data_IF_351535601004
#
_entry.id   IF_351535601004
#
_cell.length_a   1.000
_cell.length_b   1.000
_cell.length_c   1.000
_cell.angle_alpha   90.00
_cell.angle_beta   90.00
_cell.angle_gamma   90.00
#
_symmetry.space_group_name_H-M   'P 1'
#
loop_
_entity.id
_entity.type
_entity.pdbx_description
1 polymer ?
#
# COMPACT_ATOMS: atom_id res chain seq x y z
N UNK A 1 29.80 -27.11 -22.82
CA UNK A 1 29.52 -27.12 -21.35
C UNK A 1 28.44 -26.82 -20.32
N UNK A 2 28.12 -27.63 -19.77
CA UNK A 2 26.53 -27.87 -19.16
C UNK A 2 26.64 -27.33 -18.03
N UNK A 3 25.59 -26.54 -17.62
CA UNK A 3 25.20 -26.25 -15.42
C UNK A 3 23.95 -26.07 -15.93
N UNK A 4 23.55 -27.10 -14.33
CA UNK A 4 21.91 -27.92 -15.22
C UNK A 4 21.11 -26.32 -14.03
N UNK A 5 20.48 -26.31 -14.24
CA UNK A 5 19.46 -25.75 -13.30
C UNK A 5 17.96 -26.50 -13.17
N UNK A 6 17.67 -27.23 -12.11
CA UNK A 6 16.52 -28.21 -12.15
C UNK A 6 15.18 -27.71 -12.22
N UNK A 7 14.15 -27.50 -12.82
CA UNK A 7 12.75 -27.64 -12.42
C UNK A 7 12.32 -28.62 -12.52
N UNK A 8 12.00 -28.94 -11.39
CA UNK A 8 10.62 -30.04 -11.24
C UNK A 8 9.66 -29.63 -11.50
N UNK A 9 9.13 -30.77 -12.78
CA UNK A 9 7.68 -30.83 -13.17
C UNK A 9 6.83 -31.85 -12.37
N UNK A 10 5.96 -31.39 -12.13
CA UNK A 10 4.72 -31.88 -11.52
C UNK A 10 3.89 -31.90 -12.32
N UNK A 11 3.47 -32.61 -13.33
CA UNK A 11 2.27 -32.93 -13.56
C UNK A 11 0.81 -32.70 -13.25
N UNK A 12 -0.21 -32.09 -13.81
CA UNK A 12 -1.83 -32.86 -13.61
C UNK A 12 -2.73 -31.65 -12.49
N UNK A 13 -2.82 -30.89 -13.69
CA UNK A 13 -4.50 -30.24 -13.69
C UNK A 13 -4.86 -29.64 -14.84
N UNK A 14 -4.83 -30.17 -16.24
CA UNK A 14 -5.71 -30.00 -17.00
C UNK A 14 -7.32 -30.21 -16.53
N UNK A 15 -8.04 -28.84 -16.46
CA UNK A 15 -9.12 -29.01 -16.36
C UNK A 15 -9.51 -27.56 -16.62
N UNK A 16 -10.88 -27.10 -17.63
CA UNK A 16 -11.42 -26.19 -17.96
C UNK A 16 -11.09 -24.82 -18.31
N UNK A 17 -10.84 -24.86 -19.41
CA UNK A 17 -11.00 -23.65 -20.51
C UNK A 17 -12.60 -23.26 -20.34
N UNK A 18 -12.93 -22.28 -19.81
CA UNK A 18 -14.19 -21.84 -20.33
C UNK A 18 -14.23 -20.32 -20.22
N UNK A 19 -14.38 -20.13 -21.34
CA UNK A 19 -14.38 -18.54 -21.83
C UNK A 19 -14.95 -17.35 -21.53
N UNK A 20 -14.45 -16.50 -20.91
CA UNK A 20 -14.72 -15.28 -20.37
C UNK A 20 -13.61 -14.03 -20.57
N UNK A 21 -14.39 -13.27 -21.90
CA UNK A 21 -13.83 -12.09 -22.05
C UNK A 21 -12.87 -11.40 -21.61
N UNK A 22 -11.97 -10.94 -21.63
CA UNK A 22 -11.32 -9.35 -21.84
C UNK A 22 -11.54 -8.25 -20.50
N UNK A 23 -10.51 -8.30 -19.54
CA UNK A 23 -9.94 -6.91 -19.35
C UNK A 23 -8.56 -6.61 -19.42
N UNK A 24 -7.82 -5.66 -20.27
CA UNK A 24 -6.68 -5.18 -20.54
C UNK A 24 -6.43 -4.75 -20.30
N UNK A 25 -4.91 -4.59 -20.27
CA UNK A 25 -4.00 -3.56 -19.08
C UNK A 25 -4.23 -3.19 -17.71
N UNK A 26 -2.56 -3.48 -17.36
CA UNK A 26 -2.01 -2.44 -16.20
C UNK A 26 -2.24 -2.71 -14.74
N UNK A 27 -1.20 -2.13 -13.59
CA UNK A 27 -0.06 -2.76 -13.53
C UNK A 27 0.41 -3.45 -11.90
N UNK A 28 1.53 -3.62 -12.30
CA UNK A 28 2.47 -3.70 -11.02
C UNK A 28 2.04 -4.44 -9.90
N UNK A 29 1.97 -5.55 -9.32
CA UNK A 29 2.09 -6.17 -8.37
C UNK A 29 2.64 -5.55 -7.13
N UNK A 30 1.91 -4.96 -6.11
CA UNK A 30 3.06 -4.33 -4.75
C UNK A 30 3.44 -5.59 -4.15
N UNK A 31 4.37 -6.33 -3.45
CA UNK A 31 4.98 -6.70 -2.68
C UNK A 31 4.55 -6.43 -1.60
N UNK A 32 3.89 -6.97 -0.70
CA UNK A 32 3.28 -6.69 0.89
C UNK A 32 4.48 -7.64 1.75
N UNK A 33 4.64 -7.13 2.39
CA UNK A 33 5.67 -7.83 3.40
C UNK A 33 5.01 -7.88 4.68
N UNK A 34 4.87 -8.43 5.47
CA UNK A 34 3.54 -8.55 6.46
C UNK A 34 3.71 -7.76 8.09
N UNK A 35 2.56 -7.57 8.71
CA UNK A 35 1.39 -6.65 8.72
C UNK A 35 1.53 -5.86 8.91
N UNK A 36 1.47 -4.27 7.67
CA UNK A 36 1.55 -3.36 7.73
C UNK A 36 -0.07 -3.01 8.14
N UNK A 37 -0.62 -2.18 9.16
CA UNK A 37 -2.01 -1.65 10.01
C UNK A 37 -2.86 -2.49 8.47
N UNK A 38 -3.55 -3.49 8.60
CA UNK A 38 -4.11 -4.30 7.44
C UNK A 38 -5.23 -3.68 6.55
N UNK A 39 -5.29 -1.70 6.60
CA UNK A 39 -6.34 -1.03 6.30
C UNK A 39 -5.52 0.30 5.65
N UNK A 40 -4.19 0.27 5.65
CA UNK A 40 -3.78 1.24 5.04
C UNK A 40 -3.28 0.76 3.83
N UNK A 41 -3.40 2.32 2.70
CA UNK A 41 -3.28 1.76 2.09
C UNK A 41 -2.72 3.75 0.83
N UNK A 42 -1.87 3.57 -0.34
CA UNK A 42 -1.55 4.47 -0.37
C UNK A 42 -1.99 5.01 -2.18
N UNK A 43 -2.22 5.75 -2.52
CA UNK A 43 -2.50 6.05 -4.11
C UNK A 43 -1.90 7.30 -4.34
N UNK A 44 -1.15 7.15 -5.22
CA UNK A 44 -0.49 8.59 -5.95
C UNK A 44 -1.24 9.21 -7.51
N UNK A 45 -1.36 10.87 -7.14
CA UNK A 45 -2.20 10.99 -8.41
C UNK A 45 -1.11 12.57 -8.40
N UNK A 46 -0.49 12.29 -10.07
CA UNK A 46 0.25 13.48 -10.53
C UNK A 46 1.25 13.46 -9.79
N UNK A 47 1.43 14.76 -8.54
CA UNK A 47 2.45 15.01 -7.93
C UNK A 47 2.21 14.72 -6.37
N UNK A 48 1.45 14.28 -5.91
CA UNK A 48 0.97 13.79 -4.59
C UNK A 48 0.84 12.76 -4.27
N UNK A 49 1.50 12.13 -3.22
CA UNK A 49 0.92 10.77 -2.36
C UNK A 49 0.06 10.96 -1.37
N UNK A 50 -1.04 10.40 -1.06
CA UNK A 50 -2.35 9.84 -0.47
C UNK A 50 -2.60 8.73 0.31
N UNK A 51 -2.35 8.71 1.99
CA UNK A 51 -2.43 7.54 2.40
C UNK A 51 -3.38 7.38 3.48
N UNK A 52 -4.28 6.42 3.33
CA UNK A 52 -5.26 6.54 4.12
C UNK A 52 -5.33 5.26 4.45
N UNK A 53 -6.37 5.13 5.88
CA UNK A 53 -6.54 4.16 6.73
C UNK A 53 -7.84 3.42 7.13
N UNK A 54 -8.62 3.38 5.95
CA UNK A 54 -9.78 3.10 5.71
C UNK A 54 -10.85 3.48 6.48
N UNK A 55 -11.64 2.47 7.12
CA UNK A 55 -12.89 2.82 7.83
C UNK A 55 -12.72 2.85 9.22
N UNK A 56 -13.34 3.81 9.80
CA UNK A 56 -12.79 3.91 11.73
C UNK A 56 -14.28 4.50 11.99
N UNK A 57 -14.33 3.60 13.15
CA UNK A 57 -15.60 3.57 14.01
C UNK A 57 -16.17 4.87 14.70
N UNK A 58 -15.22 5.43 15.09
CA UNK A 58 -15.67 7.26 15.53
C UNK A 58 -14.77 7.85 14.56
N UNK A 59 -14.40 9.47 15.57
CA UNK A 59 -13.79 10.33 15.33
C UNK A 59 -12.52 9.55 16.25
N UNK A 60 -11.39 10.88 16.40
CA UNK A 60 -10.33 10.53 17.23
C UNK A 60 -9.08 9.83 16.43
N UNK A 61 -9.53 8.83 15.78
CA UNK A 61 -8.53 8.36 14.61
C UNK A 61 -7.45 9.19 13.27
N UNK A 62 -6.39 9.47 13.31
CA UNK A 62 -5.96 10.34 11.87
C UNK A 62 -4.90 9.21 11.83
N UNK A 63 -4.40 9.34 10.48
CA UNK A 63 -2.73 8.97 9.84
C UNK A 63 -2.15 10.07 9.13
N UNK A 64 -1.20 10.04 9.55
CA UNK A 64 -0.28 11.30 9.08
C UNK A 64 1.11 11.04 8.18
N UNK A 65 1.48 11.81 7.21
CA UNK A 65 2.44 11.60 6.90
C UNK A 65 3.17 12.36 7.51
N UNK A 66 4.56 11.59 7.93
CA UNK A 66 5.87 12.34 8.55
C UNK A 66 7.02 12.53 7.35
N UNK A 67 7.36 11.95 6.43
CA UNK A 67 8.30 12.03 5.59
C UNK A 67 8.15 10.77 4.24
N UNK A 68 8.60 11.56 3.05
CA UNK A 68 8.49 10.96 1.71
C UNK A 68 9.95 11.15 0.88
N UNK A 69 10.05 9.60 1.21
CA UNK A 69 11.62 9.77 0.37
C UNK A 69 11.75 9.01 -0.74
N UNK A 70 12.45 9.41 -1.83
CA UNK A 70 12.64 8.58 -3.08
C UNK A 70 14.04 8.13 -3.16
N UNK A 71 14.27 6.75 -3.07
CA UNK A 71 15.78 6.46 -3.12
C UNK A 71 15.75 4.97 -4.07
N UNK A 72 16.43 4.67 -4.93
CA UNK A 72 16.67 3.73 -5.67
C UNK A 72 15.40 3.27 -6.73
N UNK A 73 14.46 4.08 -7.10
CA UNK A 73 13.32 3.87 -7.36
C UNK A 73 11.99 3.17 -6.81
N UNK A 74 12.25 3.47 -5.61
CA UNK A 74 11.68 3.41 -4.22
C UNK A 74 11.17 4.29 -3.81
N UNK A 75 9.38 4.79 -3.40
CA UNK A 75 9.20 5.72 -2.79
C UNK A 75 8.71 5.04 -1.65
N UNK A 76 9.19 5.74 -0.33
CA UNK A 76 9.18 5.47 1.01
C UNK A 76 8.22 6.34 1.82
N UNK A 77 7.00 6.01 2.00
CA UNK A 77 6.04 6.90 2.47
C UNK A 77 6.00 6.56 4.27
N UNK A 78 6.93 7.47 5.33
CA UNK A 78 6.56 7.17 6.62
C UNK A 78 5.55 8.16 6.98
N UNK A 79 4.66 7.20 8.23
CA UNK A 79 3.30 7.90 8.49
C UNK A 79 3.16 7.38 10.03
N UNK A 80 2.15 7.96 10.60
CA UNK A 80 1.89 7.65 11.74
C UNK A 80 0.14 7.54 12.12
N UNK A 81 0.08 6.43 12.84
CA UNK A 81 -1.15 6.50 13.40
C UNK A 81 -1.68 6.90 14.88
N UNK A 82 -2.81 7.57 14.79
CA UNK A 82 -3.08 7.91 15.99
C UNK A 82 -4.81 7.39 16.09
N UNK A 83 -4.90 6.61 17.28
CA UNK A 83 -6.28 6.05 17.84
C UNK A 83 -6.58 6.87 19.34
N UNK A 84 -7.98 7.14 19.52
CA UNK A 84 -7.97 7.66 20.26
C UNK A 84 -8.18 6.81 22.04
N UNK A 85 -7.86 7.32 23.25
CA UNK A 85 -7.84 6.41 24.21
C UNK A 85 -8.82 5.89 24.84
N UNK A 86 -9.09 5.21 25.53
CA UNK A 86 -9.79 4.63 26.31
C UNK A 86 -10.16 5.76 27.09
N UNK A 87 -11.52 6.36 27.04
CA UNK A 87 -12.49 7.55 27.84
C UNK A 87 -11.92 8.60 27.27
N UNK A 88 -11.63 9.08 25.87
CA UNK A 88 -12.03 10.20 25.55
C UNK A 88 -13.21 10.65 24.41
N UNK A 89 -13.59 11.81 25.04
CA UNK A 89 -14.47 12.29 24.24
C UNK A 89 -14.50 12.39 22.84
N UNK A 90 -15.11 11.44 21.84
CA UNK A 90 -14.82 11.38 20.31
C UNK A 90 -16.25 11.38 20.08
N UNK A 91 -16.58 12.03 18.47
CA UNK A 91 -18.12 11.86 17.68
C UNK A 91 -17.91 10.22 17.41
N UNK A 92 -19.09 9.93 17.62
CA UNK A 92 -19.95 8.64 17.13
C UNK A 92 -20.16 9.08 15.45
N UNK A 93 -19.44 8.70 14.97
CA UNK A 93 -19.59 8.54 13.24
C UNK A 93 -18.36 8.28 12.58
N UNK A 94 -18.75 7.06 11.64
CA UNK A 94 -18.04 6.74 10.86
C UNK A 94 -16.89 7.54 10.25
N UNK A 95 -15.83 7.38 10.11
CA UNK A 95 -14.91 8.30 9.69
C UNK A 95 -13.91 7.62 8.81
N UNK A 96 -13.18 8.36 7.70
CA UNK A 96 -11.96 7.79 6.85
C UNK A 96 -10.81 8.55 6.61
N UNK A 97 -9.62 8.39 8.05
CA UNK A 97 -8.59 9.10 8.06
C UNK A 97 -7.52 9.24 6.46
N UNK A 98 -7.26 10.15 6.10
CA UNK A 98 -6.79 10.06 4.92
C UNK A 98 -5.47 11.33 5.60
N UNK A 99 -4.54 11.46 5.06
CA UNK A 99 -2.96 12.13 5.01
C UNK A 99 -2.97 12.83 3.21
N UNK A 100 -2.40 13.93 2.95
CA UNK A 100 -1.42 13.50 1.26
C UNK A 100 -0.36 14.34 1.79
N UNK A 101 0.30 14.15 0.78
CA UNK A 101 1.73 14.88 0.77
C UNK A 101 2.92 14.91 -0.51
N UNK A 102 3.26 15.90 -0.69
CA UNK A 102 3.85 16.09 -2.25
C UNK A 102 5.37 14.97 -2.53
N UNK A 103 5.10 14.53 -3.24
CA UNK A 103 6.49 13.81 -3.99
C UNK A 103 7.57 14.82 -4.45
N UNK A 104 8.49 13.99 -3.70
CA UNK A 104 9.76 15.05 -4.26
C UNK A 104 10.28 15.44 -5.16
N UNK A 105 10.49 16.23 -5.55
CA UNK A 105 10.92 16.31 -7.53
C UNK A 105 11.53 15.50 -8.28
N UNK A 106 12.65 14.53 -7.84
CA UNK A 106 13.61 13.72 -7.66
C UNK A 106 12.28 12.30 -8.39
N UNK A 107 11.24 12.25 -7.70
CA UNK A 107 10.42 11.19 -7.61
C UNK A 107 9.77 10.69 -8.98
N UNK A 108 10.18 11.28 -9.95
CA UNK A 108 8.91 10.87 -11.41
C UNK A 108 9.23 9.10 -11.61
N UNK A 109 10.10 8.22 -11.72
CA UNK A 109 10.12 7.27 -12.27
C UNK A 109 10.01 6.55 -11.30
N UNK A 110 9.47 6.09 -9.31
CA UNK A 110 9.56 5.10 -9.16
C UNK A 110 8.94 3.93 -9.54
N UNK A 111 9.24 2.40 -9.29
CA UNK A 111 8.36 1.69 -9.51
C UNK A 111 7.84 0.51 -8.46
N UNK A 112 7.97 1.04 -7.31
CA UNK A 112 7.74 0.40 -5.88
C UNK A 112 7.23 1.79 -4.78
N UNK A 113 6.24 1.21 -4.14
CA UNK A 113 5.77 2.25 -2.86
C UNK A 113 6.11 0.87 -1.66
N UNK A 114 6.63 1.85 -0.77
CA UNK A 114 7.05 1.29 0.55
C UNK A 114 5.90 2.06 1.40
N UNK A 115 5.44 1.57 2.64
CA UNK A 115 4.87 2.07 3.50
C UNK A 115 5.18 1.99 4.72
N UNK A 116 6.08 2.72 5.66
CA UNK A 116 6.78 2.51 7.00
C UNK A 116 5.91 3.42 8.19
N UNK A 117 5.59 2.22 9.04
CA UNK A 117 4.66 3.15 10.09
C UNK A 117 5.72 3.25 11.18
N UNK A 118 6.01 4.69 11.70
CA UNK A 118 6.89 5.08 12.39
C UNK A 118 6.26 5.75 14.35
N UNK A 119 5.17 5.26 14.27
CA UNK A 119 4.34 5.27 15.24
C UNK A 119 5.29 4.03 16.18
N UNK A 120 5.38 4.19 17.50
CA UNK A 120 5.85 3.55 18.87
C UNK A 120 5.01 2.56 19.13
#
# INVERSE_FOLDING_TARGET
MNKKIFVVFTVVAFLLLLFGTGCEGQKADAVVEEPVASDVTAHVEEDQVTVSWGEKPTGGYSISIVDVTCQAGTLTVSYELTSPKPGDFVTEAITYPEDSAPLPDDCTDFTEIVLVNVSK
#
